data_IF_694042976184
#
_entry.id   IF_694042976184
#
_cell.length_a   1.000
_cell.length_b   1.000
_cell.length_c   1.000
_cell.angle_alpha   90.00
_cell.angle_beta   90.00
_cell.angle_gamma   90.00
#
_symmetry.space_group_name_H-M   'P 1'
#
loop_
_entity.id
_entity.type
_entity.pdbx_description
1 polymer ?
#
# COMPACT_ATOMS: atom_id res chain seq x y z
N UNK A 1 6.53 17.94 -10.99
CA UNK A 1 6.47 19.44 -10.38
C UNK A 1 6.52 19.45 -9.43
N UNK A 2 7.48 20.46 -8.61
CA UNK A 2 7.38 20.25 -7.48
C UNK A 2 5.96 21.48 -6.74
N UNK A 3 5.34 20.93 -5.25
CA UNK A 3 4.59 21.59 -4.67
C UNK A 3 4.19 22.67 -4.46
N UNK A 4 3.21 23.65 -3.99
CA UNK A 4 2.86 25.22 -3.92
C UNK A 4 2.82 25.18 -2.55
N UNK A 5 3.67 25.90 -1.38
CA UNK A 5 3.24 26.04 -0.10
C UNK A 5 2.32 27.53 -0.31
N UNK A 6 1.32 27.38 0.15
CA UNK A 6 0.50 28.76 0.46
C UNK A 6 1.29 29.24 2.18
N UNK A 7 1.79 30.51 2.42
CA UNK A 7 2.28 30.96 3.53
C UNK A 7 0.64 31.52 4.14
N UNK A 8 0.88 32.25 5.10
CA UNK A 8 -0.14 33.24 6.32
C UNK A 8 1.41 34.05 6.51
N UNK A 9 0.87 35.61 6.57
CA UNK A 9 1.49 36.97 6.75
C UNK A 9 0.74 37.26 7.71
N UNK A 10 1.16 37.83 8.95
CA UNK A 10 1.17 38.76 9.85
C UNK A 10 2.60 39.87 10.00
N UNK A 11 2.67 41.00 9.57
CA UNK A 11 2.83 42.19 10.31
C UNK A 11 4.07 42.32 11.42
N UNK A 12 5.65 42.87 11.56
CA UNK A 12 5.99 43.47 12.82
C UNK A 12 5.05 45.11 12.85
N UNK A 13 5.69 45.00 14.31
CA UNK A 13 6.85 45.93 14.38
C UNK A 13 7.63 45.45 15.38
N UNK A 14 9.13 46.69 15.87
CA UNK A 14 9.71 47.30 15.32
C UNK A 14 11.18 47.57 15.33
N UNK A 15 12.13 48.76 15.59
CA UNK A 15 13.51 48.74 15.68
C UNK A 15 13.78 48.68 16.97
N UNK A 16 14.85 48.23 17.23
CA UNK A 16 16.60 48.77 17.58
C UNK A 16 17.77 48.09 17.41
N UNK A 17 18.94 48.64 16.38
CA UNK A 17 20.01 48.39 16.68
C UNK A 17 21.19 48.89 17.29
N UNK A 18 22.87 48.65 17.02
CA UNK A 18 23.46 48.04 17.25
C UNK A 18 24.60 47.04 18.16
N UNK A 19 25.30 46.05 18.12
CA UNK A 19 26.53 45.72 18.32
C UNK A 19 26.62 44.08 18.52
N UNK A 20 27.52 43.07 18.13
CA UNK A 20 28.92 43.56 17.82
C UNK A 20 29.51 42.42 17.08
N UNK A 21 30.68 42.71 16.47
CA UNK A 21 31.35 41.31 15.41
C UNK A 21 32.58 40.68 16.26
N UNK A 22 32.57 39.21 15.56
CA UNK A 22 33.36 38.30 16.10
C UNK A 22 33.57 37.35 14.99
N UNK A 23 34.81 37.95 14.51
CA UNK A 23 34.42 36.50 13.03
C UNK A 23 35.22 34.89 13.29
N UNK A 24 34.98 34.27 11.91
CA UNK A 24 35.83 33.43 11.72
C UNK A 24 35.44 31.70 11.38
N UNK A 25 35.01 31.49 10.16
CA UNK A 25 34.69 30.13 9.43
C UNK A 25 35.85 30.56 8.45
N UNK A 26 36.57 29.12 8.04
CA UNK A 26 37.12 28.96 7.32
C UNK A 26 36.54 27.22 6.95
N UNK A 27 36.57 27.68 5.44
CA UNK A 27 35.95 26.16 4.65
C UNK A 27 36.97 25.58 4.13
N UNK A 28 36.86 24.14 4.37
CA UNK A 28 37.82 23.42 2.75
C UNK A 28 37.07 23.08 2.06
N UNK A 29 37.95 23.27 0.78
CA UNK A 29 37.29 23.15 -0.47
C UNK A 29 37.44 21.64 -1.11
N UNK A 30 36.64 20.91 -1.49
CA UNK A 30 36.18 19.46 -2.46
C UNK A 30 37.59 19.16 -2.88
N UNK A 31 38.25 17.83 -2.36
CA UNK A 31 38.17 16.84 -3.19
C UNK A 31 39.44 15.70 -2.34
N UNK A 32 38.70 14.22 -2.83
CA UNK A 32 39.16 13.53 -2.43
C UNK A 32 39.18 12.73 -0.69
N UNK A 33 38.09 11.71 -1.47
CA UNK A 33 37.75 10.51 -0.98
C UNK A 33 37.57 9.68 -2.02
N UNK A 34 38.41 8.29 -2.31
CA UNK A 34 38.66 7.29 -3.04
C UNK A 34 37.69 6.63 -2.82
N UNK A 35 36.75 6.12 -3.83
CA UNK A 35 36.00 4.26 -3.44
C UNK A 35 36.06 3.70 -2.47
N UNK A 36 34.71 3.28 -1.85
CA UNK A 36 33.99 2.22 -1.39
C UNK A 36 32.90 1.66 -1.57
N UNK A 37 32.84 1.69 -3.29
CA UNK A 37 32.15 0.48 -3.39
C UNK A 37 31.71 -1.05 -2.49
N UNK A 38 30.63 -0.75 -1.39
CA UNK A 38 30.42 -2.22 -0.54
C UNK A 38 29.69 -3.13 -1.77
N UNK A 39 29.89 -3.98 -2.76
CA UNK A 39 29.32 -5.29 -2.49
C UNK A 39 28.71 -5.76 -1.64
N UNK A 40 27.33 -5.41 -1.75
CA UNK A 40 26.30 -6.00 -0.66
C UNK A 40 26.16 -7.33 -1.49
N UNK A 41 26.66 -8.63 -1.55
CA UNK A 41 26.30 -9.88 -1.99
C UNK A 41 25.08 -10.50 -1.02
N UNK A 42 24.24 -10.13 -1.86
CA UNK A 42 22.94 -10.99 -1.56
C UNK A 42 23.15 -12.51 -0.86
N UNK A 43 23.87 -12.81 -0.43
CA UNK A 43 24.16 -13.90 -0.22
C UNK A 43 23.37 -14.16 1.19
N UNK A 44 21.94 -14.02 1.59
CA UNK A 44 21.60 -14.07 2.26
C UNK A 44 19.46 -14.79 2.46
N UNK A 45 19.82 -15.22 1.02
CA UNK A 45 18.01 -15.36 0.84
C UNK A 45 18.10 -16.63 1.67
N UNK A 46 17.82 -16.91 2.01
CA UNK A 46 16.97 -18.30 2.56
C UNK A 46 16.05 -19.08 1.67
N UNK A 47 17.20 -20.47 1.26
CA UNK A 47 16.78 -21.70 0.28
C UNK A 47 15.36 -21.59 0.73
N UNK A 48 14.43 -21.19 0.10
CA UNK A 48 12.97 -22.12 0.11
C UNK A 48 13.14 -23.50 -0.03
N UNK A 49 12.78 -24.53 0.56
CA UNK A 49 12.54 -25.92 0.33
C UNK A 49 12.04 -26.51 -0.94
N UNK A 50 12.37 -26.46 -2.08
CA UNK A 50 12.32 -26.92 -3.55
C UNK A 50 12.04 -28.50 -3.36
N UNK A 51 10.57 -28.88 -2.75
CA UNK A 51 10.32 -30.45 -2.68
C UNK A 51 8.57 -30.17 -2.36
N UNK A 52 8.07 -30.29 -3.79
CA UNK A 52 6.98 -30.95 -3.65
C UNK A 52 6.63 -32.06 -4.84
N UNK A 53 6.37 -33.47 -4.16
CA UNK A 53 5.75 -34.35 -5.35
C UNK A 53 4.86 -34.48 -6.14
N UNK A 54 5.07 -34.73 -7.50
CA UNK A 54 3.75 -34.58 -8.29
C UNK A 54 2.46 -34.53 -7.89
N UNK A 55 2.05 -33.61 -7.05
CA UNK A 55 0.45 -33.38 -7.06
C UNK A 55 -0.56 -32.75 -8.43
N UNK A 56 -1.48 -34.11 -8.95
CA UNK A 56 -2.35 -33.44 -9.70
C UNK A 56 -2.61 -32.01 -9.62
N UNK A 57 -2.31 -31.35 -10.63
CA UNK A 57 -2.59 -29.54 -10.41
C UNK A 57 -3.94 -29.37 -10.27
N UNK A 58 -4.95 -29.35 -8.77
CA UNK A 58 -6.16 -29.01 -8.76
C UNK A 58 -6.25 -27.80 -8.74
N UNK A 59 -7.07 -27.42 -9.85
CA UNK A 59 -7.40 -25.91 -10.10
C UNK A 59 -8.34 -25.33 -8.85
N UNK A 60 -8.10 -24.82 -8.02
CA UNK A 60 -8.99 -23.99 -6.68
C UNK A 60 -10.71 -24.13 -7.05
N UNK A 61 -11.37 -23.92 -6.87
CA UNK A 61 -13.03 -24.10 -7.09
C UNK A 61 -12.94 -22.72 -6.16
N UNK A 62 -14.37 -22.57 -6.48
CA UNK A 62 -14.82 -21.11 -6.07
C UNK A 62 -14.75 -20.89 -4.39
N UNK A 63 -15.55 -22.10 -3.80
CA UNK A 63 -14.67 -21.87 -2.24
C UNK A 63 -13.77 -22.14 -2.14
N UNK A 64 -12.70 -23.20 -2.43
CA UNK A 64 -10.85 -22.95 -1.89
C UNK A 64 -10.77 -21.46 -1.84
N UNK A 65 -11.21 -20.74 -3.42
CA UNK A 65 -10.82 -19.66 -3.35
C UNK A 65 -11.21 -18.67 -2.32
N UNK A 66 -12.55 -18.81 -2.23
CA UNK A 66 -13.47 -17.86 -0.66
C UNK A 66 -12.72 -18.28 0.44
N UNK A 67 -12.69 -19.67 1.09
CA UNK A 67 -11.90 -19.94 2.13
C UNK A 67 -10.34 -19.19 2.04
N UNK A 68 -9.13 -18.95 0.79
CA UNK A 68 -8.67 -18.81 1.38
C UNK A 68 -8.35 -17.10 1.19
N UNK A 69 -8.93 -16.67 0.45
CA UNK A 69 -9.34 -14.70 0.46
C UNK A 69 -10.00 -14.87 2.00
N UNK A 70 -10.55 -15.87 2.92
CA UNK A 70 -11.23 -15.14 4.29
C UNK A 70 -10.14 -15.48 4.80
N UNK A 71 -9.16 -16.23 4.69
CA UNK A 71 -7.55 -16.15 5.51
C UNK A 71 -6.61 -15.45 5.34
N UNK A 72 -6.58 -14.76 4.62
CA UNK A 72 -6.17 -13.65 4.04
C UNK A 72 -6.14 -12.61 4.88
N UNK A 73 -7.09 -12.03 5.35
CA UNK A 73 -6.83 -11.05 5.84
C UNK A 73 -6.63 -11.37 7.43
N UNK A 74 -6.96 -12.52 7.87
CA UNK A 74 -6.39 -12.45 9.66
C UNK A 74 -4.57 -12.51 9.37
N UNK A 75 -3.83 -13.41 8.52
CA UNK A 75 -2.79 -13.12 8.18
C UNK A 75 -2.10 -11.83 7.85
N UNK A 76 -2.59 -10.79 7.00
CA UNK A 76 -1.76 -9.49 6.67
C UNK A 76 -1.76 -8.59 8.30
N UNK A 77 -2.89 -9.52 8.67
CA UNK A 77 -3.17 -8.49 10.24
C UNK A 77 -2.45 -9.50 11.58
N UNK A 78 -1.70 -10.32 11.63
CA UNK A 78 -0.79 -10.60 11.92
C UNK A 78 0.75 -9.82 11.77
N UNK A 79 0.66 -9.81 10.54
CA UNK A 79 2.07 -9.36 10.56
C UNK A 79 2.17 -7.71 10.37
N UNK A 80 0.95 -7.12 10.40
CA UNK A 80 0.54 -5.82 10.23
C UNK A 80 -0.05 -5.38 11.35
N UNK A 81 0.33 -5.34 12.62
CA UNK A 81 -0.48 -5.12 13.98
C UNK A 81 -0.88 -3.63 14.40
N UNK A 82 0.16 -2.83 13.79
CA UNK A 82 -0.27 -1.72 13.82
C UNK A 82 -1.25 -0.99 12.59
N UNK A 83 -2.18 -0.08 12.53
CA UNK A 83 -2.74 0.21 11.84
C UNK A 83 -2.30 0.95 10.56
N UNK A 84 -3.13 1.67 9.30
CA UNK A 84 -3.25 2.47 8.63
C UNK A 84 -2.67 3.69 9.30
N UNK A 85 -2.01 4.61 9.04
CA UNK A 85 -1.70 6.16 9.42
C UNK A 85 -2.90 6.75 8.96
N UNK A 86 -3.26 6.60 8.09
CA UNK A 86 -4.11 7.32 7.25
C UNK A 86 -5.99 7.07 7.52
N UNK A 87 -6.15 6.16 8.61
CA UNK A 87 -7.29 5.70 8.99
C UNK A 87 -7.18 5.95 10.78
N UNK A 88 -7.40 7.13 11.13
CA UNK A 88 -7.69 7.56 12.88
C UNK A 88 -9.27 8.29 12.96
N UNK A 89 -8.85 8.58 13.97
CA UNK A 89 -10.15 9.39 14.85
C UNK A 89 -10.20 11.47 14.21
N UNK A 90 -9.06 11.39 13.65
CA UNK A 90 -8.60 12.77 13.41
C UNK A 90 -7.71 13.57 14.25
N UNK A 91 -7.33 14.87 14.71
CA UNK A 91 -6.51 15.67 15.41
C UNK A 91 -6.88 15.44 16.33
N UNK A 92 -8.00 15.37 16.76
CA UNK A 92 -8.76 15.66 18.32
C UNK A 92 -9.02 14.43 18.98
N UNK A 93 -8.23 14.40 20.05
CA UNK A 93 -7.81 12.98 20.88
C UNK A 93 -9.15 12.76 21.93
N UNK A 94 -9.79 14.07 22.07
CA UNK A 94 -10.82 13.73 22.90
C UNK A 94 -12.14 12.42 22.13
N UNK A 95 -12.12 12.71 20.41
CA UNK A 95 -12.87 12.31 19.87
C UNK A 95 -12.83 10.19 19.68
N UNK A 96 -11.83 9.86 20.14
CA UNK A 96 -10.84 8.45 20.36
C UNK A 96 -11.83 7.89 21.76
N UNK A 97 -12.35 6.78 21.08
CA UNK A 97 -12.67 5.80 22.41
C UNK A 97 -11.79 5.60 23.25
N UNK A 98 -11.76 5.91 24.53
CA UNK A 98 -10.79 5.22 25.84
C UNK A 98 -10.20 3.82 25.40
N UNK A 99 -11.16 3.12 25.12
CA UNK A 99 -10.55 1.66 24.76
C UNK A 99 -9.45 1.56 23.22
N UNK A 100 -9.37 2.59 22.91
CA UNK A 100 -8.31 2.70 21.76
C UNK A 100 -7.09 4.18 21.66
N UNK A 101 -7.61 4.92 22.86
CA UNK A 101 -6.38 6.25 23.01
C UNK A 101 -5.02 6.00 22.80
N UNK A 102 -4.55 4.55 23.26
CA UNK A 102 -2.91 3.79 23.35
C UNK A 102 -3.02 3.78 22.16
N UNK A 103 -3.75 3.44 21.13
CA UNK A 103 -3.33 3.05 19.73
C UNK A 103 -3.67 4.07 18.63
N UNK A 104 -4.01 5.21 19.08
CA UNK A 104 -4.72 6.42 18.24
C UNK A 104 -4.49 8.15 18.54
N UNK A 105 -4.02 8.12 19.66
CA UNK A 105 -3.36 9.53 20.17
C UNK A 105 -2.50 9.86 19.12
N UNK A 106 -2.17 11.28 19.41
CA UNK A 106 -0.99 12.12 18.38
C UNK A 106 0.29 10.67 18.64
N UNK A 107 1.04 10.99 19.20
CA UNK A 107 2.49 10.42 19.33
C UNK A 107 2.24 9.05 18.91
N UNK A 108 1.27 7.86 19.05
CA UNK A 108 1.13 6.80 18.87
C UNK A 108 1.28 6.89 17.33
N UNK A 109 0.14 8.32 16.29
CA UNK A 109 -0.20 8.15 15.19
C UNK A 109 1.11 8.44 14.18
N UNK A 110 2.32 9.18 15.14
CA UNK A 110 3.39 9.96 14.25
C UNK A 110 4.38 8.72 14.43
N UNK A 111 4.21 7.98 15.30
CA UNK A 111 5.14 6.85 15.34
C UNK A 111 4.85 5.87 14.52
N UNK A 112 3.77 5.44 13.91
CA UNK A 112 3.03 4.32 12.68
C UNK A 112 3.81 5.20 12.02
N UNK A 113 3.25 6.61 11.21
CA UNK A 113 3.85 7.08 10.38
C UNK A 113 5.51 7.18 9.73
N UNK A 114 6.19 7.37 10.58
CA UNK A 114 7.30 7.30 10.38
C UNK A 114 7.89 5.54 10.22
N UNK A 115 7.25 4.95 11.18
CA UNK A 115 7.34 3.38 10.63
C UNK A 115 6.78 2.90 9.49
N UNK A 116 6.00 3.66 9.03
CA UNK A 116 5.35 3.25 7.61
C UNK A 116 6.36 3.60 6.67
N UNK A 117 7.01 4.70 6.63
CA UNK A 117 7.77 5.56 5.92
C UNK A 117 8.93 4.90 5.85
N UNK A 118 9.63 4.14 6.46
CA UNK A 118 10.83 3.26 6.61
C UNK A 118 10.79 2.53 5.61
N UNK A 119 9.31 1.53 5.60
CA UNK A 119 9.03 0.27 5.19
C UNK A 119 8.77 0.79 3.57
N UNK A 120 8.18 2.08 3.51
CA UNK A 120 7.70 2.50 1.87
C UNK A 120 9.22 2.78 1.35
N UNK A 121 10.39 3.67 1.75
CA UNK A 121 11.57 3.62 1.56
C UNK A 121 11.89 2.39 1.13
N UNK A 122 12.06 1.86 2.01
CA UNK A 122 13.01 0.33 1.30
C UNK A 122 11.81 -0.05 0.07
N UNK A 123 10.57 -0.41 0.22
CA UNK A 123 9.74 -1.09 -1.24
C UNK A 123 10.27 0.25 -2.39
N UNK A 124 10.25 1.23 -2.36
CA UNK A 124 10.18 2.12 -3.17
C UNK A 124 11.59 2.12 -4.04
N UNK A 125 13.01 1.91 -2.76
CA UNK A 125 14.03 1.80 -3.59
C UNK A 125 14.31 0.49 -4.32
N UNK A 126 13.79 -0.64 -3.93
CA UNK A 126 13.65 -2.04 -4.39
C UNK A 126 12.64 -1.72 -5.76
N UNK A 127 11.37 -1.61 -6.06
CA UNK A 127 11.07 -1.30 -7.04
C UNK A 127 11.82 -0.07 -8.17
N UNK A 128 12.50 0.95 -7.73
CA UNK A 128 13.35 1.59 -8.64
C UNK A 128 14.38 0.34 -9.05
N UNK A 129 14.94 -0.13 -8.46
CA UNK A 129 16.10 -1.22 -8.63
C UNK A 129 15.28 -2.29 -9.79
N UNK A 130 14.41 -2.49 -10.02
CA UNK A 130 13.43 -3.42 -11.06
C UNK A 130 12.90 -2.42 -11.98
N UNK A 131 13.06 -0.98 -11.87
CA UNK A 131 12.64 -0.10 -12.95
C UNK A 131 14.00 -0.08 -13.78
N UNK A 132 15.11 0.45 -13.15
CA UNK A 132 16.48 0.50 -13.91
C UNK A 132 16.94 -0.50 -14.45
N UNK A 133 16.64 -1.84 -14.02
CA UNK A 133 17.42 -3.17 -14.48
C UNK A 133 15.79 -3.95 -15.50
N UNK A 134 14.86 -3.47 -15.71
CA UNK A 134 13.77 -3.93 -16.30
C UNK A 134 13.37 -5.24 -15.79
N UNK A 135 13.54 -5.45 -14.32
CA UNK A 135 12.52 -6.89 -13.73
C UNK A 135 11.45 -6.83 -13.49
N UNK A 136 10.91 -8.22 -13.40
CA UNK A 136 9.69 -8.11 -12.86
C UNK A 136 9.55 -7.48 -11.64
N UNK A 137 8.48 -7.40 -10.89
CA UNK A 137 8.43 -7.26 -9.54
C UNK A 137 8.08 -8.58 -8.53
N UNK A 138 8.64 -8.75 -7.87
CA UNK A 138 8.97 -9.65 -6.89
C UNK A 138 8.19 -9.43 -5.15
N UNK A 139 6.70 -9.49 -5.59
CA UNK A 139 6.08 -9.59 -4.32
C UNK A 139 6.64 -9.80 -3.22
N UNK A 140 6.94 -11.08 -3.56
CA UNK A 140 7.56 -11.99 -2.25
C UNK A 140 8.34 -11.33 -1.56
N UNK A 141 9.64 -10.67 -2.56
CA UNK A 141 10.50 -10.00 -1.66
C UNK A 141 10.29 -8.64 -0.96
N UNK A 142 9.20 -7.95 -1.59
CA UNK A 142 8.52 -6.47 -1.06
C UNK A 142 7.63 -7.11 0.30
N UNK A 143 6.87 -8.20 0.60
CA UNK A 143 6.82 -8.97 1.69
C UNK A 143 7.19 -9.51 2.70
N UNK A 144 9.00 -10.13 2.46
CA UNK A 144 9.54 -10.12 2.96
C UNK A 144 10.12 -8.82 3.69
N UNK A 145 10.60 -7.57 3.21
CA UNK A 145 10.55 -6.19 3.77
C UNK A 145 9.72 -6.21 4.74
N UNK A 146 8.29 -6.47 4.51
CA UNK A 146 7.58 -5.77 5.92
C UNK A 146 7.34 -6.75 6.81
N UNK A 147 7.13 -8.01 6.59
CA UNK A 147 7.72 -8.77 7.44
C UNK A 147 8.57 -8.96 8.68
N UNK A 148 9.87 -8.41 8.09
CA UNK A 148 11.07 -8.57 8.69
C UNK A 148 10.42 -7.26 9.95
N UNK A 149 9.85 -6.28 9.98
CA UNK A 149 9.78 -5.38 10.81
C UNK A 149 8.70 -6.31 12.07
N UNK A 150 8.35 -7.25 12.04
CA UNK A 150 7.55 -7.47 13.28
C UNK A 150 6.98 -6.76 14.15
N UNK A 151 6.92 -6.68 15.21
CA UNK A 151 6.08 -5.76 15.97
C UNK A 151 5.94 -4.73 16.03
N UNK A 152 7.21 -3.82 15.43
CA UNK A 152 6.83 -2.37 14.88
C UNK A 152 6.72 -2.30 13.12
N UNK A 153 5.66 -2.83 12.72
CA UNK A 153 5.37 -3.72 11.49
C UNK A 153 4.19 -2.24 11.50
N UNK A 154 3.82 -1.15 10.15
CA UNK A 154 2.88 -0.52 10.32
C UNK A 154 3.07 -0.27 8.53
N UNK A 155 1.29 -0.68 8.23
CA UNK A 155 0.86 -0.86 6.66
C UNK A 155 -0.26 -0.11 5.98
N UNK A 156 -0.01 0.28 4.80
CA UNK A 156 -1.69 1.31 4.85
C UNK A 156 -2.19 0.31 3.90
N UNK A 157 -2.73 0.55 2.50
CA UNK A 157 -3.62 -0.55 1.46
C UNK A 157 -2.31 -1.05 1.14
N UNK A 158 -1.13 -0.46 0.39
CA UNK A 158 -0.19 -1.10 -0.54
C UNK A 158 0.29 -2.42 0.31
N UNK A 159 0.29 -2.10 1.24
CA UNK A 159 1.65 -3.20 2.48
C UNK A 159 0.81 -3.93 2.70
N UNK A 160 -0.60 -3.85 2.89
CA UNK A 160 -1.63 -5.32 2.92
C UNK A 160 -2.05 -5.79 1.56
N UNK A 161 -1.55 -5.32 1.10
CA UNK A 161 -2.27 -5.81 -0.56
C UNK A 161 -0.86 -7.03 -1.14
N UNK A 162 0.39 -6.29 -1.26
CA UNK A 162 1.35 -6.97 -0.28
C UNK A 162 1.18 -8.64 0.09
N UNK A 163 1.18 -8.36 1.12
CA UNK A 163 1.29 -9.75 2.30
C UNK A 163 0.21 -10.47 1.69
N UNK A 164 -1.02 -9.70 1.69
CA UNK A 164 -2.11 -10.72 1.18
C UNK A 164 -1.95 -11.05 -0.26
N UNK A 165 -0.91 -10.74 -1.20
CA UNK A 165 -1.05 -11.29 -2.45
C UNK A 165 0.18 -12.40 -2.39
N UNK A 166 1.04 -12.46 -1.49
CA UNK A 166 2.55 -13.78 -1.11
C UNK A 166 1.37 -14.73 -0.82
N UNK A 167 0.83 -14.21 0.18
CA UNK A 167 -0.21 -15.29 1.02
C UNK A 167 -1.17 -16.00 -0.31
N UNK A 168 -1.97 -15.27 -0.62
CA UNK A 168 -2.88 -15.75 -1.75
C UNK A 168 -2.02 -16.98 -2.87
N UNK A 169 -0.69 -16.39 -3.60
CA UNK A 169 -0.17 -16.93 -4.41
C UNK A 169 1.26 -18.25 -3.70
N UNK A 170 1.09 -18.06 -2.50
CA UNK A 170 1.77 -19.32 -2.34
C UNK A 170 0.62 -20.34 -1.40
N UNK A 171 -0.72 -20.12 -1.85
CA UNK A 171 -1.21 -21.33 -0.96
C UNK A 171 -2.38 -21.73 -2.29
N UNK A 172 -3.13 -20.45 -3.26
CA UNK A 172 -3.61 -20.99 -4.82
C UNK A 172 -2.37 -21.13 -5.50
N UNK A 173 -1.61 -22.43 -5.92
CA UNK A 173 -0.89 -22.50 -6.88
C UNK A 173 -1.13 -22.94 -8.15
N UNK A 174 -2.34 -22.97 -8.50
CA UNK A 174 -2.58 -22.69 -9.90
C UNK A 174 -2.03 -21.31 -10.78
N UNK A 175 -1.28 -21.46 -11.62
CA UNK A 175 -0.62 -20.64 -12.29
C UNK A 175 -1.50 -20.04 -13.32
N UNK A 176 -2.43 -20.56 -13.88
CA UNK A 176 -3.26 -20.43 -14.43
C UNK A 176 -4.18 -19.29 -14.03
N UNK A 177 -4.63 -19.42 -12.65
CA UNK A 177 -5.40 -18.64 -11.98
C UNK A 177 -4.75 -17.03 -11.89
N UNK A 178 -5.50 -16.19 -12.19
CA UNK A 178 -5.22 -14.45 -12.06
C UNK A 178 -5.20 -14.28 -10.87
N UNK A 179 -3.59 -14.30 -10.47
CA UNK A 179 -4.40 -13.29 -9.08
C UNK A 179 -3.18 -12.31 -9.26
N UNK A 180 -3.41 -10.76 -9.13
CA UNK A 180 -2.83 -9.78 -8.96
C UNK A 180 -3.72 -8.60 -8.04
N UNK A 181 -1.87 -7.84 -7.73
CA UNK A 181 -2.33 -6.65 -6.78
C UNK A 181 -2.92 -5.26 -7.90
N UNK A 182 -3.92 -4.64 -7.72
CA UNK A 182 -5.02 -3.79 -8.57
C UNK A 182 -5.13 -2.42 -7.74
N UNK A 183 -4.85 -1.51 -8.48
CA UNK A 183 -4.96 -0.10 -7.75
C UNK A 183 -6.57 0.40 -8.71
N UNK A 184 -6.90 1.40 -7.84
CA UNK A 184 -7.89 2.11 -7.90
C UNK A 184 -6.90 3.76 -8.71
N UNK A 185 -6.96 4.30 -9.50
CA UNK A 185 -6.41 5.17 -9.91
C UNK A 185 -7.41 6.68 -9.53
N UNK A 186 -6.07 7.65 -9.53
CA UNK A 186 -6.35 8.74 -8.89
C UNK A 186 -8.10 9.85 -9.66
N UNK A 187 -8.91 10.10 -8.63
CA UNK A 187 -8.60 10.34 -7.31
C UNK A 187 -8.76 8.77 -6.39
N UNK A 188 -8.58 7.98 -6.68
CA UNK A 188 -9.09 6.32 -5.65
C UNK A 188 -8.16 6.28 -4.75
N UNK A 189 -6.70 6.39 -5.21
CA UNK A 189 -5.53 5.63 -4.69
C UNK A 189 -5.84 4.86 -2.99
N UNK A 190 -6.56 3.79 -4.00
CA UNK A 190 -6.81 2.57 -2.91
C UNK A 190 -6.03 0.87 -3.72
N UNK A 191 -5.35 0.35 -2.97
CA UNK A 191 -4.84 -1.16 -3.44
C UNK A 191 -5.47 -2.23 -2.32
N UNK A 192 -5.78 -3.84 -3.13
CA UNK A 192 -6.64 -4.51 -3.05
C UNK A 192 -6.15 -5.84 -4.15
N UNK A 193 -6.03 -7.11 -3.19
CA UNK A 193 -5.54 -8.17 -4.40
C UNK A 193 -7.43 -8.78 -4.85
N UNK A 194 -6.88 -8.77 -6.36
CA UNK A 194 -8.10 -9.34 -7.10
C UNK A 194 -7.57 -10.73 -6.97
N UNK A 195 -8.71 -12.22 -7.32
CA UNK A 195 -8.28 -12.98 -7.32
C UNK A 195 -9.51 -13.45 -8.98
N UNK A 196 -8.68 -14.55 -9.67
CA UNK A 196 -9.93 -14.79 -10.57
C UNK A 196 -10.36 -13.98 -12.30
N UNK A 197 -9.71 -13.27 -12.02
CA UNK A 197 -10.29 -11.57 -13.42
C UNK A 197 -9.29 -11.47 -14.35
N UNK A 198 -9.01 -12.12 -15.06
CA UNK A 198 -8.62 -11.40 -16.40
C UNK A 198 -8.70 -10.32 -16.73
N UNK A 199 -7.58 -9.00 -16.99
CA UNK A 199 -7.81 -8.20 -18.00
C UNK A 199 -8.03 -8.68 -19.37
N UNK A 200 -8.43 -7.83 -20.16
CA UNK A 200 -8.59 -7.23 -21.87
C UNK A 200 -7.10 -7.36 -22.45
N UNK A 201 -7.31 -7.60 -23.79
CA UNK A 201 -5.58 -7.70 -24.66
C UNK A 201 -4.60 -6.18 -24.85
N UNK A 202 -5.77 -5.34 -23.97
CA UNK A 202 -4.59 -4.35 -23.65
C UNK A 202 -4.44 -4.21 -21.97
N UNK A 203 -4.14 -4.75 -21.58
CA UNK A 203 -3.89 -5.25 -20.06
C UNK A 203 -4.67 -4.33 -18.97
N UNK A 204 -6.07 -3.61 -18.75
CA UNK A 204 -7.62 -3.06 -18.98
C UNK A 204 -8.24 -4.24 -18.21
N UNK A 205 -8.46 -3.81 -17.00
CA UNK A 205 -10.14 -4.51 -16.31
C UNK A 205 -10.94 -3.52 -17.05
N UNK A 206 -12.47 -4.73 -16.68
CA UNK A 206 -13.59 -4.40 -16.79
C UNK A 206 -13.72 -2.93 -15.86
N UNK A 207 -14.35 -1.95 -16.11
CA UNK A 207 -14.39 -1.20 -15.69
C UNK A 207 -15.70 -1.12 -14.10
N UNK A 208 -16.97 -1.93 -14.15
CA UNK A 208 -17.93 -2.17 -13.56
C UNK A 208 -17.40 -3.51 -12.86
N UNK A 209 -17.86 -3.39 -11.33
CA UNK A 209 -17.22 -4.62 -10.62
C UNK A 209 -18.72 -5.42 -10.86
N UNK A 210 -19.29 -5.14 -11.57
CA UNK A 210 -20.56 -6.06 -12.12
C UNK A 210 -20.49 -7.20 -13.47
N UNK A 211 -19.44 -6.23 -14.41
CA UNK A 211 -18.60 -6.48 -15.32
C UNK A 211 -17.63 -8.09 -15.06
N UNK A 212 -17.21 -8.51 -14.01
CA UNK A 212 -16.00 -8.95 -13.78
C UNK A 212 -16.67 -10.43 -13.88
N UNK A 213 -15.66 -11.65 -13.72
CA UNK A 213 -16.04 -12.61 -13.93
C UNK A 213 -16.87 -13.26 -12.90
N UNK A 214 -18.00 -14.14 -12.54
CA UNK A 214 -18.69 -14.35 -11.46
C UNK A 214 -17.84 -15.25 -10.27
N UNK A 215 -16.82 -15.18 -11.19
CA UNK A 215 -15.85 -16.67 -9.36
C UNK A 215 -14.67 -15.77 -9.51
N UNK A 216 -15.15 -14.08 -10.02
CA UNK A 216 -13.82 -12.98 -9.65
C UNK A 216 -14.12 -12.56 -8.09
N UNK A 217 -12.95 -12.82 -7.06
CA UNK A 217 -13.10 -12.40 -5.76
C UNK A 217 -11.74 -11.41 -5.37
N UNK A 218 -12.27 -10.61 -4.64
CA UNK A 218 -11.55 -9.45 -4.16
C UNK A 218 -11.40 -9.77 -2.73
N UNK A 219 -10.08 -8.95 -2.11
CA UNK A 219 -9.41 -9.44 -0.90
C UNK A 219 -8.64 -8.13 -0.67
N UNK A 220 -9.37 -7.04 0.40
CA UNK A 220 -8.76 -5.91 0.64
C UNK A 220 -8.83 -5.88 2.17
N UNK A 221 -7.24 -6.20 2.99
CA UNK A 221 -7.23 -6.40 4.37
C UNK A 221 -7.60 -4.87 4.83
N UNK A 222 -7.28 -3.96 4.20
CA UNK A 222 -7.30 -2.25 4.70
C UNK A 222 -8.73 -2.08 5.20
N UNK A 223 -9.70 -2.43 4.20
CA UNK A 223 -10.87 -2.45 4.82
C UNK A 223 -11.84 -3.82 5.77
N UNK A 224 -10.91 -4.97 5.41
CA UNK A 224 -10.95 -6.20 5.70
C UNK A 224 -12.62 -6.49 5.17
N UNK A 225 -12.61 -6.85 3.71
CA UNK A 225 -13.28 -6.93 3.00
C UNK A 225 -12.89 -8.67 1.96
N UNK A 226 -13.12 -9.60 1.78
CA UNK A 226 -13.05 -10.63 1.41
C UNK A 226 -14.29 -11.49 0.73
N UNK A 227 -14.91 -10.62 -0.76
CA UNK A 227 -16.08 -11.15 -1.13
C UNK A 227 -15.65 -11.25 -3.00
N UNK A 228 -16.99 -11.65 -3.34
CA UNK A 228 -17.03 -11.89 -4.93
C UNK A 228 -16.98 -10.44 -5.25
N UNK A 229 -16.05 -9.63 -6.47
CA UNK A 229 -16.05 -8.84 -7.26
C UNK A 229 -17.57 -7.76 -7.02
N UNK A 230 -18.44 -8.46 -7.57
CA UNK A 230 -19.55 -7.67 -7.87
C UNK A 230 -20.19 -7.29 -6.38
N UNK A 231 -20.34 -7.76 -5.42
CA UNK A 231 -20.65 -8.05 -4.05
C UNK A 231 -19.63 -6.08 -3.40
N UNK A 232 -18.36 -5.82 -3.93
CA UNK A 232 -17.82 -5.43 -3.46
C UNK A 232 -18.21 -3.77 -3.15
N UNK A 233 -18.48 -3.56 -4.01
CA UNK A 233 -18.83 -1.94 -4.00
C UNK A 233 -20.10 -1.39 -3.18
N UNK A 234 -20.80 -2.77 -2.16
CA UNK A 234 -21.96 -2.77 -1.26
C UNK A 234 -21.04 -2.76 0.11
N UNK A 235 -20.26 -4.17 0.04
CA UNK A 235 -19.48 -3.98 1.01
C UNK A 235 -18.37 -2.89 1.76
N UNK A 236 -18.08 -2.03 0.68
CA UNK A 236 -17.21 -1.05 0.92
C UNK A 236 -18.26 -0.27 1.35
N UNK A 237 -19.44 0.31 0.91
CA UNK A 237 -20.22 1.30 1.37
C UNK A 237 -20.84 0.76 2.64
N UNK A 238 -20.95 -0.34 3.35
CA UNK A 238 -21.06 -0.70 3.81
C UNK A 238 -20.18 -0.67 5.12
N UNK A 239 -18.91 -0.61 4.60
CA UNK A 239 -18.09 -0.42 5.63
C UNK A 239 -17.17 1.12 5.66
N UNK A 240 -17.53 2.25 4.98
CA UNK A 240 -17.75 3.89 5.42
C UNK A 240 -18.25 4.03 6.44
N UNK A 241 -19.73 3.76 6.09
CA UNK A 241 -20.72 3.95 6.99
C UNK A 241 -20.60 3.05 8.36
N UNK A 242 -20.04 2.22 8.51
CA UNK A 242 -19.46 1.47 9.98
C UNK A 242 -18.17 2.39 10.53
N UNK A 243 -17.49 2.85 9.68
CA UNK A 243 -16.35 3.69 10.05
C UNK A 243 -16.80 5.06 10.51
N UNK A 244 -17.57 5.74 9.71
CA UNK A 244 -18.36 7.29 10.33
C UNK A 244 -19.63 7.18 11.35
N UNK A 245 -20.15 5.83 11.47
CA UNK A 245 -20.49 5.44 12.77
C UNK A 245 -19.54 5.38 13.98
N UNK A 246 -18.34 4.80 14.06
CA UNK A 246 -17.52 5.02 14.84
C UNK A 246 -16.59 6.27 15.00
N UNK A 247 -17.00 7.38 14.48
CA UNK A 247 -15.90 8.44 14.44
C UNK A 247 -14.64 8.46 13.81
N UNK A 248 -14.10 7.31 13.01
CA UNK A 248 -13.51 7.10 11.82
C UNK A 248 -13.01 7.95 10.75
N UNK A 249 -12.51 8.22 10.65
CA UNK A 249 -11.70 9.43 9.29
C UNK A 249 -10.82 8.46 8.60
N UNK A 250 -10.86 9.03 7.26
CA UNK A 250 -10.03 8.82 6.05
C UNK A 250 -9.09 9.95 5.69
N UNK A 251 -7.75 10.13 5.89
CA UNK A 251 -7.13 11.21 4.85
C UNK A 251 -7.70 12.54 5.14
N UNK A 252 -7.96 12.79 6.86
CA UNK A 252 -8.55 13.62 7.35
C UNK A 252 -9.86 14.00 7.23
N UNK A 253 -10.98 13.38 6.22
CA UNK A 253 -12.23 13.24 5.52
C UNK A 253 -13.54 12.21 6.45
N UNK A 254 -14.63 12.79 6.11
CA UNK A 254 -15.07 11.48 6.41
C UNK A 254 -15.42 10.53 5.45
N UNK A 255 -15.42 9.23 5.76
CA UNK A 255 -15.50 8.10 5.06
C UNK A 255 -17.05 8.04 4.07
N UNK A 256 -17.61 9.04 4.46
CA UNK A 256 -18.67 9.21 3.95
C UNK A 256 -19.12 10.30 2.60
N UNK A 257 -17.96 11.24 2.04
CA UNK A 257 -17.42 12.00 1.45
C UNK A 257 -17.88 11.00 -0.11
N UNK A 258 -18.00 12.22 -1.02
CA UNK A 258 -18.81 11.86 -1.77
C UNK A 258 -17.63 10.10 -3.02
N UNK A 259 -16.07 11.97 -2.69
CA UNK A 259 -15.37 11.19 -3.31
C UNK A 259 -14.39 10.00 -2.65
N UNK A 260 -14.88 9.17 -1.36
CA UNK A 260 -14.67 8.16 -0.61
C UNK A 260 -15.65 7.24 -0.98
N UNK A 261 -17.25 7.29 -1.41
CA UNK A 261 -17.93 6.48 -1.34
C UNK A 261 -18.15 6.00 -3.48
N UNK A 262 -17.69 7.01 -3.90
CA UNK A 262 -17.34 6.86 -5.68
C UNK A 262 -16.27 6.13 -5.66
N UNK A 263 -15.48 5.78 -5.09
CA UNK A 263 -14.38 5.30 -4.85
C UNK A 263 -14.32 3.73 -5.98
N UNK A 264 -15.46 3.18 -5.25
CA UNK A 264 -15.70 2.01 -6.33
C UNK A 264 -17.02 1.66 -7.22
N UNK A 265 -17.28 3.41 -7.54
CA UNK A 265 -18.68 3.39 -8.33
C UNK A 265 -18.25 3.51 -9.22
N UNK A 266 -17.58 4.86 -9.67
CA UNK A 266 -17.06 5.37 -10.65
C UNK A 266 -15.52 5.20 -11.55
N UNK A 267 -15.62 3.42 -11.09
CA UNK A 267 -14.46 3.35 -11.42
C UNK A 267 -14.15 3.08 -13.29
N UNK A 268 -13.54 4.18 -13.14
CA UNK A 268 -12.82 4.53 -14.13
C UNK A 268 -11.73 4.11 -15.39
N UNK A 269 -11.14 4.01 -13.89
CA UNK A 269 -9.64 3.25 -14.64
C UNK A 269 -9.02 2.30 -13.13
N UNK A 270 -9.73 1.32 -13.14
CA UNK A 270 -8.71 -0.11 -12.75
C UNK A 270 -7.50 -0.20 -12.90
N UNK A 271 -6.59 -0.45 -12.37
CA UNK A 271 -5.66 -0.84 -13.06
C UNK A 271 -4.45 -1.91 -12.82
N UNK A 272 -4.25 -3.23 -13.01
CA UNK A 272 -2.89 -3.86 -12.30
C UNK A 272 -1.90 -3.31 -11.97
N UNK A 273 -1.20 -3.56 -10.77
CA UNK A 273 -0.62 -2.13 -10.03
C UNK A 273 0.61 -2.97 -11.23
N UNK A 274 1.33 -3.10 -12.47
CA UNK A 274 2.52 -2.99 -13.42
C UNK A 274 3.37 -2.36 -12.78
N UNK A 275 4.48 -2.99 -13.00
CA UNK A 275 6.20 -2.70 -13.11
C UNK A 275 5.87 -1.43 -13.73
N UNK A 276 5.51 -1.41 -14.85
CA UNK A 276 5.63 -0.55 -16.16
C UNK A 276 4.57 -0.68 -16.76
N UNK A 277 4.07 0.45 -17.37
CA UNK A 277 3.29 0.38 -18.96
C UNK A 277 4.71 0.10 -19.83
N UNK A 278 3.97 -0.98 -20.47
CA UNK A 278 4.52 -1.16 -21.47
C UNK A 278 4.54 -0.17 -22.67
N UNK A 279 5.02 0.49 -23.46
CA UNK A 279 5.55 1.44 -23.99
C UNK A 279 5.29 1.19 -25.32
N UNK A 280 4.13 1.65 -25.68
CA UNK A 280 3.65 1.68 -27.06
C UNK A 280 4.75 2.84 -27.87
N UNK A 281 5.61 1.92 -28.41
CA UNK A 281 6.79 2.71 -29.61
C UNK A 281 5.39 3.83 -30.32
N UNK A 282 5.45 4.84 -30.10
CA UNK A 282 5.07 5.73 -31.09
C UNK A 282 5.17 5.83 -32.41
N UNK A 283 3.69 5.73 -33.24
CA UNK A 283 4.31 5.28 -34.58
C UNK A 283 5.13 6.59 -34.95
N UNK A 284 5.58 6.29 -36.08
CA UNK A 284 6.83 6.73 -37.16
C UNK A 284 6.07 8.23 -37.46
#
# INVERSE_FOLDING_TARGET
MPLSIRGQATTAPAQHSPREAVAGNPSPSASTVRARMASASFDGLVRRPFALKGTTSHRPDSADIAHTAAKAIPYVRSLLPLKSDNKDYGEDDARIPPSKLVRYHEDARDSRTILLNKIQCEIYALEATWRQSRQAPDFGALASIIASKGASAAGNCYEQAILAYDFLRTRLTDASLPIDIVSLEHPGNHNFVVIGQSTDGNGRYPKQFSDWHPDAFIVDPWTKIACRAADYPQKWNEKMEKWAARGLRVDDESPLVQSCLNLVRDNNKISRRQAFPSTQAAPV
#
